data_IF_994514532369
#
_entry.id   IF_994514532369
#
_cell.length_a   1.000
_cell.length_b   1.000
_cell.length_c   1.000
_cell.angle_alpha   90.00
_cell.angle_beta   90.00
_cell.angle_gamma   90.00
#
_symmetry.space_group_name_H-M   'P 1'
#
loop_
_entity.id
_entity.type
_entity.pdbx_description
1 polymer ?
#
# COMPACT_ATOMS: atom_id res chain seq x y z
N UNK A 1 39.14 -44.68 -43.58
CA UNK A 1 38.90 -42.95 -43.51
C UNK A 1 37.64 -43.07 -42.63
N UNK A 2 37.93 -42.78 -41.26
CA UNK A 2 36.93 -42.05 -40.29
C UNK A 2 36.27 -41.06 -40.56
N UNK A 3 34.87 -40.85 -40.40
CA UNK A 3 34.91 -39.43 -40.24
C UNK A 3 33.91 -38.81 -38.99
N UNK A 4 34.48 -37.60 -38.66
CA UNK A 4 33.93 -37.15 -37.79
C UNK A 4 32.83 -36.32 -37.88
N UNK A 5 31.78 -37.22 -36.81
CA UNK A 5 31.02 -36.30 -36.87
C UNK A 5 30.86 -35.57 -35.86
N UNK A 6 30.68 -34.20 -35.63
CA UNK A 6 31.08 -33.13 -34.65
C UNK A 6 29.54 -32.63 -33.94
N UNK A 7 29.13 -32.73 -33.14
CA UNK A 7 28.42 -32.49 -32.55
C UNK A 7 28.02 -31.23 -32.16
N UNK A 8 27.54 -30.71 -32.26
CA UNK A 8 26.86 -29.09 -31.93
C UNK A 8 26.13 -29.41 -30.86
N UNK A 9 26.33 -29.18 -29.38
CA UNK A 9 25.47 -29.14 -28.40
C UNK A 9 24.88 -28.19 -28.20
N UNK A 10 23.56 -27.41 -28.53
CA UNK A 10 23.01 -26.21 -28.75
C UNK A 10 22.35 -26.13 -27.54
N UNK A 11 23.03 -25.62 -26.36
CA UNK A 11 22.36 -25.38 -24.95
C UNK A 11 21.37 -24.55 -25.44
N UNK A 12 20.39 -24.44 -25.65
CA UNK A 12 19.12 -23.71 -24.95
C UNK A 12 18.99 -23.32 -23.84
N UNK A 13 19.61 -22.48 -23.63
CA UNK A 13 19.76 -21.23 -22.59
C UNK A 13 18.28 -20.71 -22.24
N UNK A 14 17.18 -21.63 -21.73
CA UNK A 14 15.55 -21.51 -21.52
C UNK A 14 15.70 -20.18 -20.67
N UNK A 15 15.77 -19.05 -20.66
CA UNK A 15 15.30 -18.31 -19.44
C UNK A 15 14.16 -18.01 -19.06
N UNK A 16 14.00 -18.75 -18.08
CA UNK A 16 12.50 -18.73 -16.92
C UNK A 16 12.52 -17.47 -16.73
N UNK A 17 11.99 -16.14 -17.40
CA UNK A 17 11.65 -15.23 -16.69
C UNK A 17 10.43 -15.48 -15.67
N UNK A 18 11.11 -15.47 -14.28
CA UNK A 18 9.93 -16.05 -13.29
C UNK A 18 9.37 -14.52 -13.41
N UNK A 19 8.28 -14.54 -13.69
CA UNK A 19 7.17 -13.35 -13.14
C UNK A 19 7.47 -12.63 -12.00
N UNK A 20 7.87 -11.63 -12.46
CA UNK A 20 7.35 -10.71 -10.74
C UNK A 20 5.71 -10.40 -10.08
N UNK A 21 6.14 -10.90 -9.52
CA UNK A 21 4.69 -11.41 -8.52
C UNK A 21 4.60 -10.16 -8.37
N UNK A 22 3.92 -9.50 -9.05
CA UNK A 22 2.87 -7.80 -8.41
C UNK A 22 1.63 -8.18 -7.31
N UNK A 23 2.31 -8.00 -6.34
CA UNK A 23 1.45 -8.44 -5.29
C UNK A 23 -0.44 -8.33 -5.20
N UNK A 24 -1.12 -8.75 -6.42
CA UNK A 24 -2.03 -8.41 -6.67
C UNK A 24 -2.77 -9.50 -6.79
N UNK A 25 -4.63 -9.56 -5.62
CA UNK A 25 -5.33 -10.08 -5.41
C UNK A 25 -6.59 -9.96 -5.90
N UNK A 26 -7.12 -11.11 -6.70
CA UNK A 26 -8.38 -10.84 -7.29
C UNK A 26 -9.77 -12.10 -6.72
N UNK A 27 -10.70 -11.06 -6.69
CA UNK A 27 -12.11 -12.01 -6.44
C UNK A 27 -13.19 -11.23 -6.87
N UNK A 28 -13.41 -12.27 -8.04
CA UNK A 28 -14.71 -11.34 -8.96
C UNK A 28 -14.13 -10.31 -9.55
N UNK A 29 -14.90 -9.25 -9.51
CA UNK A 29 -14.25 -8.01 -10.82
C UNK A 29 -13.50 -7.28 -9.99
N UNK A 30 -13.29 -7.64 -8.95
CA UNK A 30 -12.29 -6.71 -8.24
C UNK A 30 -10.73 -6.96 -8.42
N UNK A 31 -9.78 -6.17 -8.44
CA UNK A 31 -8.69 -6.06 -8.03
C UNK A 31 -7.82 -5.60 -6.81
N UNK A 32 -7.24 -5.86 -5.77
CA UNK A 32 -6.87 -5.42 -5.04
C UNK A 32 -4.91 -5.37 -5.24
N UNK A 33 -4.90 -4.19 -5.40
CA UNK A 33 -3.14 -3.87 -5.93
C UNK A 33 -2.50 -3.45 -4.58
N UNK A 34 -1.07 -3.90 -4.20
CA UNK A 34 -0.16 -3.38 -3.42
C UNK A 34 -0.31 -3.38 -2.10
N UNK A 35 -0.73 -4.25 -1.58
CA UNK A 35 -1.59 -4.23 -0.24
C UNK A 35 -0.09 -4.06 0.79
N UNK A 36 -0.06 -2.78 1.63
CA UNK A 36 1.18 -2.27 2.65
C UNK A 36 0.67 -1.80 3.73
N UNK A 37 1.56 -1.73 4.65
CA UNK A 37 2.14 -1.23 5.99
C UNK A 37 3.24 -0.93 6.38
N UNK A 38 3.01 -0.03 7.32
CA UNK A 38 4.84 0.88 8.00
C UNK A 38 4.86 -0.05 8.86
N UNK A 39 5.97 -0.43 9.37
CA UNK A 39 7.03 -1.28 10.91
C UNK A 39 5.99 -0.52 11.64
N UNK A 40 6.24 -1.73 12.88
CA UNK A 40 5.43 -0.64 13.65
C UNK A 40 5.88 -0.86 15.48
N UNK A 41 5.86 -0.27 16.65
CA UNK A 41 6.39 -0.53 17.57
C UNK A 41 4.94 -1.34 18.81
N UNK A 42 6.11 -2.59 19.24
CA UNK A 42 5.03 -3.09 19.85
C UNK A 42 3.79 -2.75 20.70
N UNK A 43 2.85 -3.12 20.45
CA UNK A 43 1.51 -2.18 21.27
C UNK A 43 1.20 -0.47 20.89
N UNK A 44 1.31 -0.68 19.32
CA UNK A 44 1.00 0.97 18.40
C UNK A 44 0.20 0.37 17.67
N UNK A 45 -0.68 0.88 17.46
CA UNK A 45 -1.42 0.85 16.10
C UNK A 45 -0.83 0.91 14.70
N UNK A 46 -1.19 0.37 13.48
CA UNK A 46 -0.60 0.43 12.32
C UNK A 46 -2.13 0.69 11.13
N UNK A 47 -1.01 1.15 9.98
CA UNK A 47 -2.15 1.37 9.24
C UNK A 47 -1.47 0.89 7.80
N UNK A 48 -2.46 0.24 7.64
CA UNK A 48 -2.50 -0.46 5.99
C UNK A 48 -3.27 -0.17 4.92
N UNK A 49 -2.66 0.32 3.85
CA UNK A 49 -3.20 1.11 2.58
C UNK A 49 -2.97 0.14 1.27
N UNK A 50 -3.76 0.02 0.40
CA UNK A 50 -4.09 -0.60 -1.07
C UNK A 50 -4.80 0.27 -2.00
N UNK A 51 -4.63 -0.32 -2.97
CA UNK A 51 -6.04 0.65 -4.55
C UNK A 51 -6.27 -1.23 -4.57
N UNK A 52 -7.68 -0.56 -4.57
CA UNK A 52 -8.59 -1.74 -4.95
C UNK A 52 -9.48 -1.05 -6.40
N UNK A 53 -9.62 -1.79 -7.68
CA UNK A 53 -9.68 -1.67 -8.48
C UNK A 53 -11.08 -2.17 -9.12
N UNK A 54 -11.91 -1.92 -9.38
CA UNK A 54 -13.35 -2.47 -9.66
C UNK A 54 -13.87 -2.38 -10.99
N UNK A 55 -14.05 -3.43 -11.82
CA UNK A 55 -13.99 -3.74 -13.22
C UNK A 55 -15.83 -3.87 -13.68
N UNK A 56 -16.43 -4.00 -12.26
CA UNK A 56 -17.62 -4.71 -12.29
C UNK A 56 -18.92 -3.64 -12.01
N UNK A 57 -19.75 -4.33 -11.07
CA UNK A 57 -20.70 -3.48 -10.35
C UNK A 57 -20.15 -3.02 -9.09
N UNK A 58 -20.53 -2.12 -8.65
CA UNK A 58 -20.45 -1.46 -7.29
C UNK A 58 -20.58 -2.30 -5.92
N UNK A 59 -19.33 -1.99 -5.30
CA UNK A 59 -19.48 -3.14 -3.79
C UNK A 59 -19.13 -1.82 -3.00
N UNK A 60 -19.26 -2.49 -1.27
CA UNK A 60 -18.87 -2.23 -0.38
C UNK A 60 -17.39 -3.12 0.10
N UNK A 61 -16.89 -2.51 0.89
CA UNK A 61 -15.89 -2.91 1.98
C UNK A 61 -16.19 -2.66 3.15
N UNK A 62 -16.97 -3.97 3.83
CA UNK A 62 -17.55 -3.92 4.86
C UNK A 62 -16.57 -4.25 6.49
N UNK A 63 -15.67 -4.92 5.80
CA UNK A 63 -14.81 -5.28 7.07
C UNK A 63 -13.55 -6.12 6.76
N UNK A 64 -12.15 -5.97 7.50
CA UNK A 64 -10.99 -6.87 7.57
C UNK A 64 -10.50 -7.55 9.09
N UNK A 65 -10.16 -8.56 8.74
CA UNK A 65 -9.46 -9.34 9.75
C UNK A 65 -8.12 -9.79 9.75
N UNK A 66 -7.41 -10.12 10.77
CA UNK A 66 -6.19 -10.98 10.91
C UNK A 66 -6.62 -11.58 11.84
N UNK A 67 -5.47 -13.25 11.80
CA UNK A 67 -5.10 -13.67 12.81
C UNK A 67 -4.12 -13.14 13.86
N UNK A 68 -3.32 -12.19 13.22
CA UNK A 68 -2.36 -11.08 14.08
C UNK A 68 -2.60 -9.99 14.49
N UNK A 69 -3.80 -9.70 14.84
CA UNK A 69 -4.18 -8.59 15.29
C UNK A 69 -5.62 -8.82 16.26
N UNK A 70 -5.60 -8.07 17.04
CA UNK A 70 -7.07 -7.72 18.21
C UNK A 70 -8.15 -7.43 17.03
N UNK A 71 -8.06 -6.32 16.33
CA UNK A 71 -9.31 -5.84 15.72
C UNK A 71 -8.05 -5.02 14.90
N UNK A 72 -9.04 -5.03 13.27
CA UNK A 72 -9.09 -3.95 12.31
C UNK A 72 -10.01 -3.43 11.88
N UNK A 73 -9.87 -2.25 11.75
CA UNK A 73 -11.40 -1.10 11.36
C UNK A 73 -10.88 -0.10 10.40
N UNK A 74 -12.08 0.35 9.93
CA UNK A 74 -11.86 1.19 8.86
C UNK A 74 -12.00 2.34 9.21
N UNK A 75 -10.82 3.49 8.59
CA UNK A 75 -10.87 4.55 9.07
C UNK A 75 -10.59 5.81 8.10
N UNK A 76 -11.41 6.78 8.02
CA UNK A 76 -10.71 7.84 7.05
C UNK A 76 -10.61 8.83 7.79
N UNK A 77 -9.87 10.11 7.36
CA UNK A 77 -9.67 11.23 7.83
C UNK A 77 -10.56 12.56 6.96
N UNK A 78 -10.90 13.15 8.37
CA UNK A 78 -12.09 14.24 7.73
C UNK A 78 -10.70 15.76 9.01
N UNK A 79 -11.29 16.80 7.55
CA UNK A 79 -10.88 18.14 8.14
C UNK A 79 -12.60 19.02 9.03
N UNK A 80 -12.33 19.01 10.02
CA UNK A 80 -13.20 19.83 11.06
C UNK A 80 -12.84 21.12 11.55
N UNK A 81 -12.74 22.07 11.33
CA UNK A 81 -12.43 23.34 11.39
C UNK A 81 -10.85 23.72 11.64
N UNK A 82 -10.21 23.31 10.59
CA UNK A 82 -8.81 23.22 10.00
C UNK A 82 -8.20 21.97 10.85
N UNK A 83 -8.90 21.22 11.44
CA UNK A 83 -8.10 19.66 12.32
C UNK A 83 -9.05 18.73 11.12
N UNK A 84 -7.31 18.27 11.25
CA UNK A 84 -7.34 16.50 10.33
C UNK A 84 -8.00 15.52 11.82
N UNK A 85 -8.82 14.34 11.44
CA UNK A 85 -9.24 14.02 12.51
C UNK A 85 -9.57 12.51 11.42
N UNK A 86 -9.09 11.68 12.62
CA UNK A 86 -9.34 10.39 12.04
C UNK A 86 -10.69 9.86 12.26
N UNK A 87 -11.30 9.41 11.53
CA UNK A 87 -12.38 8.83 12.49
C UNK A 87 -12.99 7.48 11.68
N UNK A 88 -13.28 6.66 12.44
CA UNK A 88 -13.82 5.03 11.94
C UNK A 88 -14.77 5.04 11.33
N UNK A 89 -15.33 4.65 10.23
CA UNK A 89 -16.48 4.50 9.22
C UNK A 89 -16.76 2.64 9.38
N UNK A 90 -18.35 2.89 8.99
CA UNK A 90 -18.46 1.25 8.62
C UNK A 90 -18.59 0.66 7.50
N UNK A 91 -18.08 1.33 6.43
CA UNK A 91 -17.23 0.78 4.93
C UNK A 91 -16.95 1.55 3.91
N UNK A 92 -15.98 1.00 2.94
CA UNK A 92 -15.82 2.43 1.81
C UNK A 92 -16.42 1.36 0.50
N UNK A 93 -16.88 2.48 -0.24
CA UNK A 93 -17.90 2.54 -1.82
C UNK A 93 -16.70 2.25 -2.29
N UNK A 94 -17.27 0.86 -3.15
CA UNK A 94 -15.81 0.97 -4.37
C UNK A 94 -16.92 1.16 -5.49
N UNK A 95 -17.08 1.89 -6.30
CA UNK A 95 -17.71 2.14 -7.20
C UNK A 95 -17.50 1.92 -8.50
N UNK A 96 -18.34 1.59 -9.36
CA UNK A 96 -18.58 0.61 -10.75
C UNK A 96 -17.84 1.21 -11.13
N UNK A 97 -16.61 0.10 -12.05
CA UNK A 97 -15.66 0.94 -13.03
C UNK A 97 -14.32 2.12 -12.69
N UNK A 98 -14.38 1.76 -11.49
CA UNK A 98 -13.48 2.88 -10.45
C UNK A 98 -12.55 2.28 -9.55
N UNK A 99 -10.90 2.90 -9.64
CA UNK A 99 -10.11 2.61 -8.68
C UNK A 99 -10.29 3.82 -7.21
N UNK A 100 -10.67 2.78 -5.83
CA UNK A 100 -10.90 3.30 -4.14
C UNK A 100 -9.14 3.45 -4.08
N UNK A 101 -8.56 4.17 -3.31
CA UNK A 101 -7.35 4.33 -3.09
C UNK A 101 -7.69 4.19 -1.52
N UNK A 102 -7.09 3.27 -0.43
CA UNK A 102 -6.92 3.32 0.86
C UNK A 102 -5.58 4.32 1.15
N UNK A 103 -5.45 5.56 1.29
CA UNK A 103 -3.86 5.86 1.35
C UNK A 103 -3.81 7.09 2.52
N UNK A 104 -2.59 7.31 2.73
CA UNK A 104 -2.46 8.39 4.05
C UNK A 104 -3.22 9.54 3.69
N UNK A 105 -3.67 10.26 4.74
CA UNK A 105 -4.95 11.11 4.83
C UNK A 105 -6.70 10.82 4.06
N UNK A 106 -6.30 9.45 3.35
CA UNK A 106 -7.96 9.53 3.16
C UNK A 106 -7.76 7.77 3.73
N UNK A 107 -9.00 7.15 3.20
CA UNK A 107 -9.31 5.65 3.80
C UNK A 107 -8.27 4.93 3.94
N UNK A 108 -7.86 4.07 5.20
CA UNK A 108 -7.14 3.07 5.36
C UNK A 108 -7.72 2.06 6.28
N UNK A 109 -7.05 0.78 6.50
CA UNK A 109 -7.12 0.19 7.78
C UNK A 109 -6.41 0.53 8.56
N UNK A 110 -7.13 0.73 10.10
CA UNK A 110 -6.34 0.33 11.27
C UNK A 110 -6.02 -0.67 12.19
N UNK A 111 -5.20 -0.99 12.46
CA UNK A 111 -4.76 -2.35 12.77
C UNK A 111 -4.85 -2.26 14.10
N UNK A 112 -5.06 -2.95 15.20
CA UNK A 112 -4.89 -3.14 16.69
C UNK A 112 -4.24 -4.46 17.50
N UNK A 113 -3.64 -3.86 18.44
CA UNK A 113 -3.16 -5.87 19.18
C UNK A 113 -2.17 -5.90 18.66
N UNK A 114 -1.43 -5.72 17.44
CA UNK A 114 -0.39 -6.34 17.23
C UNK A 114 0.57 -7.34 18.35
N UNK A 115 0.63 -8.65 18.21
CA UNK A 115 0.96 -9.58 19.05
C UNK A 115 2.20 -9.67 19.02
N UNK A 116 2.75 -9.26 17.39
CA UNK A 116 4.55 -8.87 16.80
C UNK A 116 4.51 -7.63 16.71
N UNK A 117 6.29 -7.40 16.87
CA UNK A 117 6.30 -6.22 16.15
C UNK A 117 7.24 -6.55 15.00
N UNK A 118 6.74 -5.68 13.82
CA UNK A 118 6.70 -5.93 12.04
C UNK A 118 7.82 -4.96 11.65
N UNK A 119 8.95 -5.17 11.04
CA UNK A 119 9.58 -4.70 10.64
C UNK A 119 9.47 -4.61 8.66
N UNK A 120 10.32 -3.90 8.02
CA UNK A 120 10.32 -3.95 6.67
C UNK A 120 11.33 -4.79 6.01
N UNK A 121 10.12 -5.88 4.82
CA UNK A 121 10.39 -7.45 4.43
C UNK A 121 9.95 -8.28 5.37
N UNK A 122 9.08 -8.15 6.42
CA UNK A 122 7.95 -8.55 6.89
C UNK A 122 6.40 -8.45 6.57
N UNK A 123 5.65 -9.63 6.46
CA UNK A 123 4.43 -9.86 5.91
C UNK A 123 3.58 -10.31 6.93
N UNK A 124 2.11 -9.61 6.70
CA UNK A 124 1.15 -10.74 7.53
C UNK A 124 -0.38 -10.78 6.61
N UNK A 125 -1.03 -12.37 6.98
CA UNK A 125 -2.41 -12.48 6.33
C UNK A 125 -3.31 -11.30 7.01
N UNK A 126 -4.07 -10.59 5.79
CA UNK A 126 -5.17 -9.67 6.39
C UNK A 126 -6.69 -10.42 5.02
N UNK A 127 -7.33 -11.09 5.81
CA UNK A 127 -8.92 -11.05 5.03
C UNK A 127 -9.71 -9.68 4.81
N UNK A 128 -10.16 -9.48 3.57
CA UNK A 128 -10.80 -8.31 3.60
C UNK A 128 -12.55 -8.78 3.38
N UNK A 129 -13.09 -8.26 3.69
CA UNK A 129 -15.19 -8.66 3.34
C UNK A 129 -15.57 -7.56 2.53
N UNK A 130 -16.21 -8.16 1.45
CA UNK A 130 -16.72 -7.15 0.46
C UNK A 130 -18.32 -7.82 0.46
N UNK A 131 -19.45 -6.63 0.26
CA UNK A 131 -20.40 -6.84 0.55
C UNK A 131 -21.31 -7.50 -0.66
N UNK A 132 -20.56 -7.82 -1.53
CA UNK A 132 -21.26 -8.53 -3.03
C UNK A 132 -20.05 -9.15 -3.11
N UNK A 133 -18.99 -9.11 -3.05
CA UNK A 133 -17.37 -9.96 -3.71
C UNK A 133 -17.57 -11.48 -2.50
N UNK A 134 -17.85 -10.98 -1.41
CA UNK A 134 -17.53 -12.35 -0.48
C UNK A 134 -15.99 -11.15 0.67
N UNK A 135 -15.17 -12.83 0.73
CA UNK A 135 -13.97 -12.67 1.57
C UNK A 135 -13.05 -12.58 0.56
N UNK A 136 -11.99 -12.02 0.44
CA UNK A 136 -10.29 -12.33 -0.04
C UNK A 136 -9.26 -12.00 0.50
N UNK A 137 -8.51 -12.86 0.92
CA UNK A 137 -7.30 -13.16 1.78
C UNK A 137 -6.24 -12.51 0.54
N UNK A 138 -5.66 -11.79 1.25
CA UNK A 138 -4.44 -10.93 1.32
C UNK A 138 -3.10 -11.14 1.95
N UNK A 139 -2.25 -10.74 1.38
CA UNK A 139 -0.86 -10.21 2.33
C UNK A 139 -1.34 -9.25 2.01
N UNK A 140 -0.09 -8.48 3.27
CA UNK A 140 0.09 -6.90 3.10
C UNK A 140 1.27 -7.08 3.40
N UNK A 141 2.86 -6.53 3.02
CA UNK A 141 3.61 -6.23 2.97
C UNK A 141 4.28 -5.20 3.79
N UNK A 142 5.19 -5.14 4.62
CA UNK A 142 5.82 -3.92 5.71
C UNK A 142 6.99 -3.31 5.03
N UNK A 143 6.30 -2.28 4.34
CA UNK A 143 7.66 -1.27 3.22
C UNK A 143 7.52 0.11 3.93
N UNK A 144 8.60 1.22 3.75
CA UNK A 144 8.08 2.17 3.90
C UNK A 144 6.99 3.13 3.21
N UNK A 145 5.91 3.53 3.97
CA UNK A 145 5.00 4.60 2.86
C UNK A 145 5.75 5.38 2.30
N UNK A 146 5.45 5.47 0.89
CA UNK A 146 5.74 6.33 0.17
C UNK A 146 4.91 7.65 0.57
N UNK A 147 5.84 8.62 1.09
CA UNK A 147 5.08 10.37 1.17
C UNK A 147 5.05 10.75 -0.21
N UNK A 148 4.41 10.92 -0.80
CA UNK A 148 4.10 11.90 -1.74
C UNK A 148 3.71 13.21 -1.15
N UNK A 149 5.47 13.72 -1.23
CA UNK A 149 5.65 15.29 -1.22
C UNK A 149 5.36 15.69 -2.38
N UNK A 150 4.16 16.35 -2.85
CA UNK A 150 4.42 17.67 -3.87
C UNK A 150 5.42 17.92 -3.44
N UNK A 151 5.90 18.02 -5.00
CA UNK A 151 7.75 19.02 -4.54
C UNK A 151 7.01 20.33 -4.31
N UNK A 152 7.03 20.82 -2.90
CA UNK A 152 7.32 22.38 -3.53
C UNK A 152 8.77 23.17 -3.80
N UNK A 153 8.97 22.83 -4.55
CA UNK A 153 10.34 23.29 -4.99
C UNK A 153 10.09 25.07 -5.36
N UNK A 154 10.10 25.45 -4.73
CA UNK A 154 10.95 26.99 -5.15
C UNK A 154 10.23 28.12 -4.19
N UNK A 155 11.10 28.14 -2.96
CA UNK A 155 11.40 29.87 -2.23
C UNK A 155 12.76 29.75 -2.29
N UNK A 156 13.26 30.28 -3.12
CA UNK A 156 14.60 31.19 -3.40
C UNK A 156 14.70 32.11 -2.20
N UNK A 157 15.22 32.31 -0.61
CA UNK A 157 15.79 32.98 -0.43
C UNK A 157 17.08 34.19 -0.74
N UNK A 158 16.23 35.07 -1.28
CA UNK A 158 17.65 36.00 -1.63
C UNK A 158 18.23 36.95 -0.32
N UNK A 159 19.31 36.56 -0.28
CA UNK A 159 20.16 37.07 0.37
C UNK A 159 20.68 38.53 0.70
N UNK A 160 19.98 39.00 2.02
CA UNK A 160 20.27 40.18 2.92
C UNK A 160 22.02 40.69 3.12
N UNK A 161 22.39 41.16 2.15
CA UNK A 161 23.65 41.68 2.87
C UNK A 161 23.10 42.69 3.23
N UNK A 162 23.96 42.71 4.86
CA UNK A 162 24.10 43.93 5.81
C UNK A 162 25.83 44.46 5.49
N UNK A 163 25.71 45.43 4.43
CA UNK A 163 26.67 46.41 4.79
C UNK A 163 26.68 47.04 5.92
N UNK A 164 27.92 46.94 6.68
CA UNK A 164 28.27 47.34 8.07
C UNK A 164 29.14 48.92 7.42
N UNK A 165 28.57 49.95 7.48
CA UNK A 165 28.61 51.42 7.46
C UNK A 165 29.50 51.67 8.73
N UNK A 166 31.00 51.54 9.16
CA UNK A 166 31.34 52.05 9.45
C UNK A 166 31.79 53.70 9.22
N UNK A 167 31.00 54.40 10.48
CA UNK A 167 32.30 56.05 10.49
C UNK A 167 31.68 56.53 11.87
N UNK A 168 32.45 57.55 12.36
CA UNK A 168 33.21 58.31 12.94
C UNK A 168 32.09 58.72 14.25
#
# INVERSE_FOLDING_TARGET
MPTRYTALIQIVCMLFALPLAAHEYKTGNLVIDHPIAGPNLPNRPMAAYMKIENSGAADVLVAASSPNFETIEIHTVEETDGVMKMIQVEGIEIASDATTELAPGGYHLMLFGAEESYKIGDRFPVTLEFAQSGMVDIVVNIEKPKHNHGDHSGHGHSGHDHSSGDSN
#
